data_IF_197975953655
#
_entry.id   IF_197975953655
#
_cell.length_a   1.000
_cell.length_b   1.000
_cell.length_c   1.000
_cell.angle_alpha   90.00
_cell.angle_beta   90.00
_cell.angle_gamma   90.00
#
_symmetry.space_group_name_H-M   'P 1'
#
loop_
_entity.id
_entity.type
_entity.pdbx_description
1 polymer ?
#
# COMPACT_ATOMS: atom_id res chain seq x y z
N UNK A 1 9.75 -43.16 4.11
CA UNK A 1 9.13 -41.97 2.94
C UNK A 1 9.24 -40.52 3.58
N UNK A 2 10.05 -40.01 2.65
CA UNK A 2 10.00 -38.51 3.02
C UNK A 2 8.95 -37.83 2.08
N UNK A 3 8.08 -37.42 2.52
CA UNK A 3 7.02 -36.23 2.39
C UNK A 3 7.78 -35.41 0.90
N UNK A 4 6.89 -35.18 -0.34
CA UNK A 4 7.97 -34.44 -1.37
C UNK A 4 7.88 -32.74 -0.63
N UNK A 5 8.86 -31.74 -0.91
CA UNK A 5 9.00 -30.44 -0.02
C UNK A 5 7.50 -29.56 -0.81
N UNK A 6 7.47 -28.59 -0.34
CA UNK A 6 5.90 -28.31 -0.09
C UNK A 6 5.75 -27.39 -1.66
N UNK A 7 5.29 -27.39 -2.31
CA UNK A 7 4.91 -26.73 -4.02
C UNK A 7 4.61 -25.66 -4.04
N UNK A 8 5.29 -24.76 -4.15
CA UNK A 8 4.95 -22.93 -4.32
C UNK A 8 4.72 -23.06 -5.61
N UNK A 9 3.91 -21.98 -5.79
CA UNK A 9 3.28 -21.53 -7.16
C UNK A 9 3.25 -20.03 -7.33
N UNK A 10 3.73 -19.69 -8.47
CA UNK A 10 4.48 -18.08 -9.01
C UNK A 10 3.56 -18.17 -10.02
N UNK A 11 2.97 -16.57 -9.95
CA UNK A 11 2.45 -16.03 -11.26
C UNK A 11 3.78 -15.10 -12.04
N UNK A 12 3.96 -15.41 -12.92
CA UNK A 12 5.06 -14.43 -13.70
C UNK A 12 4.44 -13.67 -14.83
N UNK A 13 3.99 -12.20 -14.87
CA UNK A 13 3.89 -11.50 -15.51
C UNK A 13 5.44 -11.38 -16.24
N UNK A 14 5.53 -11.70 -17.59
CA UNK A 14 6.29 -11.32 -18.80
C UNK A 14 5.53 -10.17 -19.91
N UNK A 15 4.23 -9.42 -19.29
CA UNK A 15 3.42 -8.68 -19.97
C UNK A 15 3.62 -7.38 -19.45
N UNK A 16 4.58 -6.64 -20.13
CA UNK A 16 4.44 -4.83 -19.62
C UNK A 16 3.21 -4.26 -19.18
N UNK A 17 2.63 -4.77 -19.59
CA UNK A 17 0.76 -3.94 -18.93
C UNK A 17 -0.24 -4.56 -17.99
N UNK A 18 0.06 -5.56 -17.58
CA UNK A 18 -0.82 -5.71 -16.21
C UNK A 18 -0.35 -5.33 -14.70
N UNK A 19 -0.96 -4.57 -14.21
CA UNK A 19 -0.20 -3.94 -12.86
C UNK A 19 -1.12 -4.57 -12.09
N UNK A 20 -0.75 -5.97 -11.94
CA UNK A 20 -1.22 -6.80 -10.83
C UNK A 20 0.37 -6.91 -9.94
N UNK A 21 -0.34 -7.01 -8.26
CA UNK A 21 0.76 -7.56 -7.38
C UNK A 21 1.47 -9.32 -7.53
N UNK A 22 2.44 -9.36 -7.80
CA UNK A 22 2.98 -10.88 -8.01
C UNK A 22 2.67 -11.41 -6.00
N UNK A 23 2.32 -12.92 -6.61
CA UNK A 23 2.40 -13.68 -5.09
C UNK A 23 2.52 -14.75 -5.37
N UNK A 24 3.31 -15.78 -4.13
CA UNK A 24 3.64 -16.70 -4.38
C UNK A 24 2.74 -17.48 -3.17
N UNK A 25 1.77 -18.90 -3.66
CA UNK A 25 1.09 -19.70 -2.37
C UNK A 25 1.63 -20.90 -2.09
N UNK A 26 2.04 -21.47 -0.63
CA UNK A 26 2.46 -22.52 -0.51
C UNK A 26 1.56 -23.18 -0.10
N UNK A 27 1.21 -24.45 -0.23
CA UNK A 27 0.29 -25.16 0.08
C UNK A 27 0.79 -26.28 0.56
N UNK A 28 0.27 -26.15 1.92
CA UNK A 28 1.13 -27.41 3.05
C UNK A 28 0.08 -28.78 3.03
N UNK A 29 0.60 -29.93 3.23
CA UNK A 29 0.31 -31.09 2.94
C UNK A 29 -0.38 -31.59 1.65
N UNK A 30 0.00 -31.03 0.76
CA UNK A 30 -0.03 -31.34 -0.38
C UNK A 30 0.06 -32.94 -0.98
N UNK A 31 -1.42 -33.26 -1.29
CA UNK A 31 -0.90 -35.02 -1.47
C UNK A 31 -0.50 -35.31 -2.99
N UNK A 32 -0.15 -34.69 -3.78
CA UNK A 32 0.10 -34.49 -5.53
C UNK A 32 0.45 -32.96 -5.53
N UNK A 33 1.20 -32.98 -6.72
CA UNK A 33 1.19 -31.68 -7.29
C UNK A 33 0.61 -31.65 -8.11
N UNK A 34 -0.18 -30.47 -8.73
CA UNK A 34 -1.39 -29.99 -9.49
C UNK A 34 -0.25 -30.22 -10.77
N UNK A 35 -0.77 -30.65 -11.94
CA UNK A 35 -0.48 -30.38 -13.82
C UNK A 35 -1.26 -28.95 -13.80
N UNK A 36 -0.33 -29.08 -15.20
CA UNK A 36 -0.68 -27.41 -15.52
C UNK A 36 -1.91 -27.08 -15.73
N UNK A 37 -2.46 -28.08 -16.49
CA UNK A 37 -3.96 -28.29 -16.48
C UNK A 37 -5.26 -28.19 -15.41
N UNK A 38 -4.56 -28.41 -13.94
CA UNK A 38 -5.20 -28.14 -13.08
C UNK A 38 -4.89 -26.87 -12.23
N UNK A 39 -4.04 -26.30 -12.94
CA UNK A 39 -3.37 -25.14 -12.45
C UNK A 39 -4.31 -23.66 -13.55
N UNK A 40 -4.64 -24.07 -14.34
CA UNK A 40 -5.22 -23.64 -15.55
C UNK A 40 -6.54 -23.31 -14.83
N UNK A 41 -7.44 -24.43 -14.75
CA UNK A 41 -8.59 -25.14 -14.54
C UNK A 41 -8.81 -23.59 -13.02
N UNK A 42 -7.86 -23.86 -11.98
CA UNK A 42 -7.65 -22.77 -10.82
C UNK A 42 -8.12 -21.38 -10.94
N UNK A 43 -6.97 -21.01 -12.26
CA UNK A 43 -7.07 -19.72 -12.40
C UNK A 43 -8.27 -18.91 -13.21
N UNK A 44 -8.81 -19.87 -13.99
CA UNK A 44 -10.45 -20.22 -14.48
C UNK A 44 -11.65 -19.58 -13.54
N UNK A 45 -11.50 -20.58 -12.30
CA UNK A 45 -12.38 -20.68 -11.35
C UNK A 45 -12.25 -19.67 -10.58
N UNK A 46 -10.85 -19.20 -10.47
CA UNK A 46 -10.57 -17.83 -9.48
C UNK A 46 -11.40 -16.90 -10.19
N UNK A 47 -11.23 -16.64 -11.71
CA UNK A 47 -11.22 -15.44 -12.64
C UNK A 47 -12.95 -15.59 -12.73
N UNK A 48 -13.77 -17.09 -12.79
CA UNK A 48 -15.21 -17.22 -13.23
C UNK A 48 -16.04 -16.34 -11.38
N UNK A 49 -15.08 -16.96 -10.39
CA UNK A 49 -15.99 -16.77 -9.21
C UNK A 49 -16.30 -15.58 -9.05
N UNK A 50 -15.90 -14.26 -9.29
CA UNK A 50 -15.39 -12.95 -9.77
C UNK A 50 -16.61 -12.36 -10.39
N UNK A 51 -16.97 -13.19 -11.61
CA UNK A 51 -18.36 -12.56 -12.41
C UNK A 51 -19.17 -12.88 -12.24
N UNK A 52 -19.76 -14.03 -11.55
CA UNK A 52 -21.10 -14.49 -11.73
C UNK A 52 -21.96 -14.20 -10.40
N UNK A 53 -21.81 -13.90 -9.31
CA UNK A 53 -22.44 -13.39 -8.19
C UNK A 53 -23.88 -12.07 -8.24
N UNK A 54 -24.86 -12.08 -9.01
CA UNK A 54 -25.90 -10.99 -9.08
C UNK A 54 -26.21 -10.40 -7.80
N UNK A 55 -25.47 -10.15 -6.50
CA UNK A 55 -25.41 -9.94 -5.27
C UNK A 55 -24.43 -8.86 -5.47
N UNK A 56 -23.49 -8.55 -6.51
CA UNK A 56 -22.42 -8.09 -5.88
C UNK A 56 -22.68 -6.12 -6.37
N UNK A 57 -24.10 -6.12 -7.37
CA UNK A 57 -24.16 -4.88 -7.50
C UNK A 57 -25.00 -4.18 -5.90
N UNK A 58 -25.92 -5.10 -5.39
CA UNK A 58 -26.56 -4.57 -3.93
C UNK A 58 -25.25 -4.43 -3.26
N UNK A 59 -24.02 -4.95 -3.00
CA UNK A 59 -23.15 -4.97 -2.41
C UNK A 59 -22.33 -3.55 -2.72
N UNK A 60 -22.21 -3.25 -3.68
CA UNK A 60 -21.41 -2.15 -4.60
C UNK A 60 -22.45 -0.66 -3.95
N UNK A 61 -23.76 -1.07 -4.39
CA UNK A 61 -24.54 0.21 -3.42
C UNK A 61 -24.62 0.30 -2.37
N UNK A 62 -24.24 -0.13 -1.73
CA UNK A 62 -24.00 -0.49 0.28
C UNK A 62 -22.77 -0.03 0.52
N UNK A 63 -21.95 -0.11 -0.17
CA UNK A 63 -20.35 0.08 0.23
C UNK A 63 -20.09 1.42 -0.50
N UNK A 64 -20.70 2.37 -1.09
CA UNK A 64 -20.22 3.18 -2.59
C UNK A 64 -21.51 4.07 -1.41
N UNK A 65 -21.58 4.49 -0.99
CA UNK A 65 -21.90 6.08 -0.02
C UNK A 65 -21.13 7.02 -0.71
N UNK A 66 -19.87 6.35 -1.25
CA UNK A 66 -18.50 7.30 -1.76
C UNK A 66 -18.79 7.49 -3.26
N UNK A 67 -18.68 8.91 -3.67
CA UNK A 67 -19.10 9.74 -4.86
C UNK A 67 -18.20 8.68 -5.99
N UNK A 68 -18.77 8.48 -7.08
CA UNK A 68 -18.21 7.40 -7.97
C UNK A 68 -16.95 8.33 -8.56
N UNK A 69 -16.78 9.84 -8.34
CA UNK A 69 -15.42 10.60 -8.61
C UNK A 69 -14.09 9.61 -8.04
N UNK A 70 -14.07 9.35 -6.94
CA UNK A 70 -12.82 8.56 -5.90
C UNK A 70 -12.92 6.77 -6.87
N UNK A 71 -13.21 6.85 -7.61
CA UNK A 71 -13.11 5.08 -8.36
C UNK A 71 -11.80 5.46 -9.35
N UNK A 72 -11.13 5.82 -9.29
CA UNK A 72 -10.07 5.89 -11.03
C UNK A 72 -10.99 5.57 -11.83
N UNK A 73 -11.84 5.50 -12.85
CA UNK A 73 -11.90 4.67 -13.70
C UNK A 73 -11.02 4.18 -14.61
N UNK A 74 -9.67 3.65 -15.05
CA UNK A 74 -9.71 3.85 -16.26
C UNK A 74 -8.79 2.55 -16.39
N UNK A 75 -8.12 1.78 -14.79
CA UNK A 75 -6.83 0.78 -15.01
C UNK A 75 -7.79 -0.50 -14.62
N UNK A 76 -8.79 -1.08 -14.58
CA UNK A 76 -9.27 -2.42 -14.29
C UNK A 76 -10.27 -2.81 -15.67
N UNK A 77 -9.37 -3.28 -16.77
CA UNK A 77 -10.87 -3.94 -17.65
C UNK A 77 -10.96 -5.04 -17.23
N UNK A 78 -11.49 -4.83 -15.96
CA UNK A 78 -12.05 -6.63 -15.65
C UNK A 78 -13.09 -5.98 -15.13
N UNK A 79 -14.36 -6.40 -15.17
CA UNK A 79 -15.91 -6.36 -14.85
C UNK A 79 -15.70 -7.07 -13.42
N UNK A 80 -15.07 -6.67 -12.81
CA UNK A 80 -15.15 -7.08 -11.13
C UNK A 80 -14.19 -6.19 -10.16
N UNK A 81 -15.20 -5.23 -9.78
CA UNK A 81 -14.70 -4.51 -8.74
C UNK A 81 -14.55 -5.03 -7.05
N UNK A 82 -15.14 -6.11 -7.05
CA UNK A 82 -14.95 -6.68 -5.39
C UNK A 82 -14.33 -8.19 -5.71
N UNK A 83 -13.96 -8.69 -7.05
CA UNK A 83 -13.43 -10.07 -6.73
C UNK A 83 -11.71 -10.02 -7.00
N UNK A 84 -11.03 -11.04 -6.48
CA UNK A 84 -9.54 -11.25 -7.14
C UNK A 84 -9.57 -12.04 -8.25
N UNK A 85 -8.65 -11.33 -9.21
CA UNK A 85 -8.01 -11.61 -10.61
C UNK A 85 -6.98 -12.24 -10.31
N UNK A 86 -6.73 -13.04 -11.37
CA UNK A 86 -5.61 -13.49 -11.46
C UNK A 86 -4.52 -13.25 -13.01
N UNK A 87 -3.85 -12.64 -13.34
CA UNK A 87 -3.27 -12.33 -14.76
C UNK A 87 -3.03 -12.94 -15.46
N UNK A 88 -2.34 -13.97 -14.95
CA UNK A 88 -0.79 -15.06 -15.87
C UNK A 88 -1.58 -16.37 -15.54
N UNK A 89 -0.44 -16.93 -15.84
CA UNK A 89 -0.51 -18.74 -15.77
C UNK A 89 -0.39 -19.41 -14.22
N UNK A 90 -0.63 -19.84 -13.38
CA UNK A 90 -0.20 -20.45 -12.35
C UNK A 90 1.09 -21.34 -12.59
N UNK A 91 2.05 -21.31 -11.91
CA UNK A 91 3.25 -22.26 -12.03
C UNK A 91 4.10 -22.77 -10.90
N UNK A 92 4.17 -24.33 -11.38
CA UNK A 92 5.24 -24.38 -9.92
C UNK A 92 6.95 -24.30 -9.99
N UNK A 93 6.71 -23.64 -8.52
CA UNK A 93 8.37 -23.10 -8.37
C UNK A 93 8.65 -23.32 -7.35
N UNK A 94 10.03 -22.66 -6.67
CA UNK A 94 11.03 -23.27 -6.10
C UNK A 94 10.75 -22.26 -4.49
N UNK A 95 10.92 -22.71 -3.38
CA UNK A 95 10.92 -21.86 -2.39
C UNK A 95 12.04 -20.56 -2.38
N UNK A 96 13.17 -20.63 -3.21
CA UNK A 96 14.24 -19.52 -3.75
C UNK A 96 13.10 -18.62 -4.20
N UNK A 97 12.37 -19.34 -5.02
CA UNK A 97 11.46 -17.70 -5.77
C UNK A 97 11.09 -16.89 -4.93
N UNK A 98 10.17 -17.82 -3.72
CA UNK A 98 9.68 -17.09 -2.64
C UNK A 98 10.80 -15.74 -1.91
N UNK A 99 11.86 -15.63 -1.36
CA UNK A 99 12.77 -15.25 -1.07
C UNK A 99 13.24 -13.52 -2.50
N UNK A 100 12.92 -14.54 -3.38
CA UNK A 100 13.46 -12.95 -4.23
C UNK A 100 12.01 -12.28 -4.39
N UNK A 101 11.12 -12.50 -4.71
CA UNK A 101 9.41 -11.82 -4.47
C UNK A 101 9.61 -11.16 -3.22
N UNK A 102 10.28 -11.51 -2.64
CA UNK A 102 10.22 -10.68 -0.75
C UNK A 102 11.57 -9.38 -1.04
N UNK A 103 12.42 -10.18 -1.66
CA UNK A 103 13.65 -8.88 -2.18
C UNK A 103 13.07 -7.60 -2.60
N UNK A 104 12.22 -7.74 -4.17
CA UNK A 104 11.73 -7.11 -4.80
C UNK A 104 10.61 -6.28 -4.41
N UNK A 105 9.83 -6.74 -3.15
CA UNK A 105 8.92 -5.90 -2.64
C UNK A 105 9.31 -5.05 -1.23
N UNK A 106 11.12 -5.40 -1.02
CA UNK A 106 11.16 -4.41 0.21
C UNK A 106 12.39 -3.01 -0.28
N UNK A 107 12.87 -2.80 -1.82
CA UNK A 107 13.31 -2.11 -2.69
C UNK A 107 12.74 -1.04 -3.17
N UNK A 108 11.11 -1.14 -3.68
CA UNK A 108 10.23 -0.73 -4.52
C UNK A 108 9.50 0.71 -3.40
N UNK A 109 9.86 1.82 -3.93
CA UNK A 109 8.78 3.06 -3.59
C UNK A 109 7.30 2.67 -4.13
N UNK A 110 6.90 3.53 -2.65
CA UNK A 110 5.24 3.62 -2.61
C UNK A 110 4.85 4.83 -2.30
N UNK A 111 3.93 5.06 -3.33
CA UNK A 111 3.20 6.46 -3.10
C UNK A 111 1.50 6.44 -2.60
N UNK A 112 1.52 6.99 -1.68
CA UNK A 112 0.44 7.41 -1.02
C UNK A 112 -0.07 8.36 -0.93
N UNK A 113 -1.22 8.10 -0.68
CA UNK A 113 -2.31 9.99 -0.40
C UNK A 113 -2.67 9.73 0.82
N UNK A 114 -3.48 10.30 1.37
CA UNK A 114 -3.86 10.53 2.92
C UNK A 114 -4.68 11.99 3.44
N UNK A 115 -6.02 11.29 4.02
CA UNK A 115 -6.67 12.37 4.38
C UNK A 115 -6.36 12.32 5.93
N UNK A 116 -6.08 13.34 6.83
CA UNK A 116 -5.65 13.53 7.96
C UNK A 116 -6.48 14.67 8.84
N UNK A 117 -6.89 14.04 9.92
CA UNK A 117 -7.61 15.30 10.88
C UNK A 117 -6.18 15.48 11.89
N UNK A 118 -6.31 16.69 12.48
CA UNK A 118 -5.52 17.71 13.20
C UNK A 118 -5.50 18.40 14.03
N UNK A 119 -5.46 18.09 15.93
CA UNK A 119 -5.74 18.70 16.54
C UNK A 119 -5.36 20.47 16.58
N UNK A 120 -4.67 20.79 15.70
CA UNK A 120 -3.98 21.72 15.63
C UNK A 120 -4.67 22.66 14.20
N UNK A 121 -5.01 24.30 14.74
CA UNK A 121 -5.46 24.45 14.12
C UNK A 121 -4.29 25.24 12.26
N UNK A 122 -4.93 24.89 11.21
CA UNK A 122 -4.05 25.24 10.01
C UNK A 122 -4.28 26.53 9.19
N UNK A 123 -4.00 27.26 9.62
CA UNK A 123 -4.76 28.69 8.67
C UNK A 123 -4.34 28.64 7.28
N UNK A 124 -3.22 28.08 6.89
CA UNK A 124 -3.09 27.92 5.14
C UNK A 124 -2.08 27.39 4.61
N UNK A 125 -2.27 27.00 3.57
CA UNK A 125 -1.30 25.92 2.65
C UNK A 125 -0.33 26.46 3.55
N UNK A 126 0.40 27.61 3.07
CA UNK A 126 1.94 27.98 3.26
C UNK A 126 2.42 27.42 5.09
N UNK A 127 1.61 28.06 5.84
CA UNK A 127 1.82 27.42 7.51
C UNK A 127 1.56 26.04 7.60
N UNK A 128 1.09 24.97 6.89
CA UNK A 128 1.27 23.86 6.91
C UNK A 128 2.45 23.61 6.26
N UNK A 129 2.68 23.73 5.32
CA UNK A 129 3.87 23.71 4.55
C UNK A 129 5.65 24.07 5.11
N UNK A 130 5.12 25.10 5.45
CA UNK A 130 6.40 25.56 6.18
C UNK A 130 6.74 24.46 7.73
N UNK A 131 5.57 24.15 8.16
CA UNK A 131 5.82 23.15 9.42
C UNK A 131 5.79 22.30 9.45
N UNK A 132 5.85 21.25 8.42
CA UNK A 132 6.08 20.03 7.80
C UNK A 132 7.53 20.24 7.18
N UNK A 133 7.46 21.50 7.00
CA UNK A 133 9.01 21.09 5.53
C UNK A 133 9.07 20.66 4.58
N UNK A 134 7.70 20.18 4.03
CA UNK A 134 7.40 19.98 2.79
C UNK A 134 7.53 20.53 1.78
N UNK A 135 6.76 20.15 0.25
CA UNK A 135 6.17 20.79 -1.03
C UNK A 135 5.33 21.36 -0.59
N UNK A 136 5.01 22.58 -1.60
CA UNK A 136 3.34 22.58 -1.92
C UNK A 136 2.97 21.62 -2.55
N UNK A 137 1.16 21.51 -2.69
CA UNK A 137 0.71 20.51 -3.32
C UNK A 137 0.85 20.59 -4.64
N UNK A 138 1.14 21.70 -5.24
CA UNK A 138 0.92 21.60 -6.82
C UNK A 138 2.03 21.82 -7.50
N UNK A 139 3.53 21.67 -7.03
CA UNK A 139 4.86 21.16 -6.92
C UNK A 139 5.23 20.34 -7.51
N UNK A 140 6.26 19.79 -8.55
CA UNK A 140 6.75 18.59 -8.56
C UNK A 140 8.44 18.26 -8.09
N UNK A 141 8.56 17.42 -7.08
CA UNK A 141 9.91 17.43 -6.41
C UNK A 141 11.12 18.07 -7.16
N UNK A 142 11.14 18.73 -8.52
CA UNK A 142 12.23 18.86 -9.00
C UNK A 142 12.78 20.48 -8.64
N UNK A 143 12.03 21.28 -7.80
CA UNK A 143 12.16 22.53 -7.32
C UNK A 143 13.24 22.44 -5.81
N UNK A 144 14.17 23.51 -6.52
CA UNK A 144 15.47 23.68 -5.81
C UNK A 144 14.84 24.74 -4.89
N UNK A 145 13.77 24.27 -3.42
CA UNK A 145 12.95 24.90 -2.54
C UNK A 145 13.73 24.81 -1.82
N UNK A 146 14.49 25.63 -0.92
CA UNK A 146 15.48 25.81 0.12
C UNK A 146 14.76 25.39 1.54
N UNK A 147 13.37 25.05 1.65
CA UNK A 147 12.45 24.61 2.59
C UNK A 147 12.41 23.24 2.94
N UNK A 148 12.60 22.46 1.96
CA UNK A 148 12.36 20.96 1.57
C UNK A 148 13.48 19.78 2.23
N UNK A 149 13.19 19.79 3.40
CA UNK A 149 13.67 18.81 4.13
C UNK A 149 13.59 17.45 4.02
N UNK A 150 13.03 16.77 2.97
CA UNK A 150 12.76 15.72 2.70
C UNK A 150 14.51 14.99 1.54
N UNK A 151 14.77 13.64 1.59
CA UNK A 151 14.12 13.21 2.21
C UNK A 151 14.45 12.49 3.84
N UNK A 152 13.18 12.30 4.85
CA UNK A 152 13.20 12.82 5.97
C UNK A 152 13.42 11.46 6.60
N UNK A 153 14.91 10.51 7.73
CA UNK A 153 14.81 9.57 8.51
C UNK A 153 13.82 9.70 9.26
N UNK A 154 13.28 8.48 9.52
CA UNK A 154 12.28 8.12 10.63
C UNK A 154 12.78 6.72 11.55
N UNK A 155 12.24 6.66 12.67
CA UNK A 155 12.55 5.20 13.57
C UNK A 155 11.31 5.36 13.52
N UNK A 156 11.03 3.96 13.11
CA UNK A 156 9.64 3.24 13.65
C UNK A 156 9.80 2.22 14.64
N UNK A 157 9.33 1.97 15.26
CA UNK A 157 9.19 0.92 16.27
C UNK A 157 8.11 -0.29 15.44
N UNK A 158 8.14 -1.43 15.74
CA UNK A 158 6.71 -2.05 15.52
C UNK A 158 5.91 -1.89 16.11
N UNK A 159 4.79 -1.24 15.28
CA UNK A 159 3.42 -0.93 15.29
C UNK A 159 2.49 -1.27 16.63
N UNK A 160 2.19 -1.01 17.63
CA UNK A 160 1.61 -1.30 18.45
C UNK A 160 0.21 -2.50 18.02
N UNK A 161 -0.40 -1.98 17.21
CA UNK A 161 -1.16 -2.90 16.63
C UNK A 161 -0.92 -4.02 15.99
N UNK A 162 0.33 -4.32 15.72
CA UNK A 162 0.84 -5.94 15.25
C UNK A 162 2.12 -6.69 16.15
N UNK A 163 1.95 -5.67 17.40
CA UNK A 163 3.10 -6.36 18.08
C UNK A 163 2.56 -7.90 18.63
N UNK A 164 1.20 -8.10 18.45
CA UNK A 164 0.60 -9.37 18.97
C UNK A 164 1.19 -10.61 17.87
N UNK A 165 1.77 -10.17 17.15
CA UNK A 165 1.95 -11.19 15.83
C UNK A 165 3.71 -11.13 15.48
N UNK A 166 4.38 -10.03 15.91
CA UNK A 166 5.60 -9.16 15.23
C UNK A 166 6.60 -9.16 16.34
N UNK A 167 7.80 -9.37 15.98
CA UNK A 167 8.82 -9.09 16.86
C UNK A 167 8.89 -7.48 17.07
N UNK A 168 8.66 -6.59 18.79
CA UNK A 168 9.24 -5.76 18.65
C UNK A 168 10.47 -5.57 18.17
N UNK A 169 10.97 -4.46 17.32
CA UNK A 169 11.71 -3.99 16.93
C UNK A 169 11.54 -2.70 16.50
N UNK A 170 13.03 -1.77 16.50
CA UNK A 170 12.84 -0.37 15.53
C UNK A 170 13.65 -0.65 14.32
N UNK A 171 12.72 0.13 12.92
CA UNK A 171 13.18 0.00 11.97
C UNK A 171 13.59 1.65 11.49
N UNK A 172 15.10 1.66 10.72
CA UNK A 172 14.66 3.18 10.05
C UNK A 172 14.25 3.12 8.81
N UNK A 173 13.46 4.21 8.80
CA UNK A 173 13.14 4.26 7.08
C UNK A 173 12.73 5.66 6.47
N UNK A 174 12.38 5.69 5.23
CA UNK A 174 12.12 6.84 4.76
C UNK A 174 10.99 7.46 4.12
N UNK A 175 10.86 8.70 4.28
CA UNK A 175 9.91 9.14 3.96
C UNK A 175 11.04 10.13 2.45
N UNK A 176 10.93 9.92 1.08
CA UNK A 176 11.11 10.27 0.05
C UNK A 176 10.95 11.91 -0.06
N UNK A 177 9.68 12.10 -0.49
CA UNK A 177 9.17 13.26 -0.55
C UNK A 177 7.68 13.38 0.41
N UNK A 178 7.44 14.52 0.17
CA UNK A 178 6.25 15.05 0.94
C UNK A 178 5.45 16.04 0.39
N UNK A 179 3.98 16.68 -0.10
CA UNK A 179 3.39 17.58 -0.56
C UNK A 179 2.53 17.37 0.24
N UNK A 180 1.78 18.57 0.99
CA UNK A 180 0.64 19.29 1.79
C UNK A 180 -0.42 20.14 1.42
N UNK A 181 -1.48 20.13 1.77
CA UNK A 181 -2.55 20.88 1.08
C UNK A 181 -3.44 21.04 2.35
N UNK A 182 -4.03 22.11 3.07
CA UNK A 182 -4.87 22.56 3.88
C UNK A 182 -6.71 22.19 2.85
N UNK A 183 -7.09 21.43 3.91
CA UNK A 183 -8.71 21.36 3.30
C UNK A 183 -9.69 22.29 3.99
N UNK A 184 -9.26 22.69 5.59
CA UNK A 184 -9.88 23.12 6.34
C UNK A 184 -8.91 23.65 7.67
N UNK A 185 -9.29 24.01 8.64
CA UNK A 185 -9.16 24.16 9.75
C UNK A 185 -8.26 22.86 10.35
N UNK A 186 -8.87 21.74 10.59
CA UNK A 186 -8.28 20.87 11.16
C UNK A 186 -8.36 19.44 10.06
N UNK A 187 -8.37 19.64 8.88
CA UNK A 187 -7.90 18.78 8.27
C UNK A 187 -6.71 18.96 6.76
N UNK A 188 -6.50 18.10 6.47
CA UNK A 188 -5.27 18.30 5.95
C UNK A 188 -4.86 16.89 4.88
N UNK A 189 -4.54 16.87 3.26
CA UNK A 189 -4.49 16.38 2.19
C UNK A 189 -2.49 16.05 2.21
N UNK A 190 -2.40 14.70 2.12
CA UNK A 190 -0.88 14.61 2.39
C UNK A 190 -0.88 13.75 1.07
N UNK A 191 0.34 13.48 0.17
CA UNK A 191 0.74 13.01 -0.64
C UNK A 191 2.69 12.78 -0.24
N UNK A 192 2.82 11.33 -0.71
CA UNK A 192 4.11 11.29 0.29
C UNK A 192 4.78 9.61 -0.59
N UNK A 193 6.07 9.87 -1.22
CA UNK A 193 6.57 8.47 -1.55
C UNK A 193 7.63 8.24 -0.01
N UNK A 194 7.41 6.98 -0.37
CA UNK A 194 8.05 6.30 1.18
C UNK A 194 8.72 4.94 0.27
N UNK A 195 9.90 4.44 1.15
CA UNK A 195 11.02 3.45 1.29
C UNK A 195 9.66 2.26 1.64
N UNK A 196 10.37 1.24 1.06
CA UNK A 196 9.30 0.00 1.33
C UNK A 196 9.39 -0.65 2.75
N UNK A 197 8.58 -1.12 3.12
CA UNK A 197 7.42 -0.94 4.39
C UNK A 197 7.70 -0.07 5.45
N UNK A 198 7.70 1.21 5.20
CA UNK A 198 7.07 2.45 5.81
C UNK A 198 5.88 1.81 7.17
N UNK A 199 5.79 2.00 8.04
CA UNK A 199 3.55 2.18 8.05
C UNK A 199 3.88 3.74 8.06
N UNK A 200 2.97 3.96 7.21
CA UNK A 200 1.96 5.47 7.11
C UNK A 200 1.03 5.52 7.63
N UNK A 201 0.84 5.07 8.87
CA UNK A 201 -0.45 5.47 9.21
C UNK A 201 0.19 5.66 11.13
N UNK A 202 1.26 5.11 11.06
CA UNK A 202 1.86 5.44 12.28
C UNK A 202 2.84 6.65 11.95
N UNK A 203 3.63 6.95 10.26
CA UNK A 203 3.73 8.23 10.39
C UNK A 203 2.96 9.23 10.60
N UNK A 204 1.58 9.06 10.23
CA UNK A 204 1.06 10.57 10.94
C UNK A 204 0.45 10.43 11.96
N UNK A 205 0.44 9.36 12.52
CA UNK A 205 -0.27 10.22 13.91
C UNK A 205 1.12 9.79 15.51
N UNK A 206 1.81 9.09 15.09
CA UNK A 206 3.09 8.69 15.47
C UNK A 206 3.28 7.95 16.70
N UNK A 207 2.41 7.14 16.26
CA UNK A 207 2.05 5.62 17.57
C UNK A 207 2.53 5.69 18.91
N UNK A 208 1.90 6.88 19.52
CA UNK A 208 2.24 7.24 20.58
C UNK A 208 3.69 8.27 21.14
N UNK A 209 4.52 8.06 19.93
CA UNK A 209 6.06 8.56 20.42
C UNK A 209 6.75 7.38 19.47
N UNK A 210 6.77 6.28 18.88
CA UNK A 210 6.91 5.10 18.86
C UNK A 210 7.50 5.41 17.13
N UNK A 211 7.15 6.33 16.39
CA UNK A 211 7.35 7.04 15.19
C UNK A 211 7.90 8.31 15.37
N UNK A 212 8.69 8.38 15.14
CA UNK A 212 10.01 9.95 15.34
C UNK A 212 10.87 9.94 13.65
N UNK A 213 10.78 11.34 13.47
CA UNK A 213 10.08 11.95 13.55
C UNK A 213 8.51 11.52 12.63
N UNK A 214 7.51 12.12 13.17
CA UNK A 214 5.86 12.07 12.69
C UNK A 214 5.45 13.18 12.25
N UNK A 215 4.18 13.11 11.47
CA UNK A 215 3.24 14.38 11.17
C UNK A 215 2.41 15.11 12.48
N UNK A 216 2.42 14.12 13.42
CA UNK A 216 1.91 14.37 14.65
C UNK A 216 3.09 15.70 15.39
N UNK A 217 4.23 15.02 15.62
CA UNK A 217 5.56 15.61 15.92
C UNK A 217 5.49 17.05 15.24
N UNK A 218 5.73 16.88 14.40
CA UNK A 218 6.20 17.94 13.15
C UNK A 218 4.75 19.10 13.60
N UNK A 219 3.50 19.35 13.46
CA UNK A 219 3.04 19.96 13.53
C UNK A 219 2.49 20.50 15.05
N UNK A 220 3.17 19.60 15.96
CA UNK A 220 3.08 20.08 17.34
C UNK A 220 1.60 19.27 18.02
N UNK A 221 0.62 18.70 17.09
CA UNK A 221 -0.61 18.22 17.90
C UNK A 221 -1.16 17.00 17.52
N UNK A 222 -1.84 16.54 17.80
CA UNK A 222 -2.80 14.97 17.27
C UNK A 222 -2.66 14.81 15.75
N UNK A 223 -2.66 14.07 15.36
CA UNK A 223 -2.92 13.73 13.64
C UNK A 223 -3.30 12.11 13.87
N UNK A 224 -4.79 12.39 13.10
CA UNK A 224 -5.25 10.84 13.09
C UNK A 224 -5.54 10.22 11.48
N UNK A 225 -5.04 9.67 10.80
CA UNK A 225 -5.15 9.46 9.52
C UNK A 225 -6.58 8.51 9.55
N UNK A 226 -7.70 9.39 8.60
CA UNK A 226 -9.08 8.82 8.57
C UNK A 226 -9.42 8.36 6.98
N UNK A 227 -8.08 8.49 5.87
CA UNK A 227 -7.95 7.77 4.59
C UNK A 227 -7.04 7.37 4.29
N UNK A 228 -6.72 6.13 3.50
CA UNK A 228 -5.06 6.34 3.01
C UNK A 228 -5.19 5.32 1.41
N UNK A 229 -4.33 5.92 0.76
CA UNK A 229 -5.14 5.31 -0.56
C UNK A 229 -3.25 4.73 -1.54
N UNK A 230 -3.21 3.53 -1.86
CA UNK A 230 -1.69 3.55 -2.44
C UNK A 230 -1.69 3.91 -3.63
N UNK A 231 -1.48 5.00 -4.16
CA UNK A 231 -1.49 5.90 -5.52
C UNK A 231 -0.58 5.08 -6.04
N UNK A 232 0.57 4.26 -5.93
CA UNK A 232 1.52 3.57 -6.58
C UNK A 232 2.85 2.91 -6.72
N UNK A 233 3.57 2.00 -7.27
CA UNK A 233 4.49 1.65 -6.86
C UNK A 233 5.58 1.77 -7.83
N UNK A 234 6.52 1.84 -7.58
CA UNK A 234 7.33 2.23 -8.80
C UNK A 234 8.06 0.91 -8.78
N UNK A 235 8.46 0.46 -9.94
CA UNK A 235 9.20 -0.74 -10.32
C UNK A 235 10.31 -0.74 -10.54
#
# INVERSE_FOLDING_TARGET
MLLPPPSVVKSSSSNKNITGRPFVCEVFDAYRLPTATQLDAAVKAINHSSSDDGRTEEIVHDINGWPQSLVGNDRFHGSNLNGVGVSSPLELTSSSSFSGLQAETEEKVKHYGCICWTSVIIRSDEELVEKLGCLPWDQEENSDDQCNIFPLEIKQDTPLRVLHRRSSDTRTRQILSLSARRINDHWIQLRMATSAGTYVKEFCHGDCGRTQPSISSLLGGRVDITELDCEGIEM
#
